data_IF_813077739046
#
_entry.id   IF_813077739046
#
_cell.length_a   1.000
_cell.length_b   1.000
_cell.length_c   1.000
_cell.angle_alpha   90.00
_cell.angle_beta   90.00
_cell.angle_gamma   90.00
#
_symmetry.space_group_name_H-M   'P 1'
#
loop_
_entity.id
_entity.type
_entity.pdbx_description
1 polymer ?
#
# COMPACT_ATOMS: atom_id res chain seq x y z
N UNK A 1 4.06 -6.75 -16.63
CA UNK A 1 2.69 -6.53 -16.96
C UNK A 1 2.64 -5.11 -17.32
N UNK A 2 2.19 -5.01 -19.12
CA UNK A 2 2.45 -3.77 -19.29
C UNK A 2 1.19 -2.46 -18.84
N UNK A 3 0.32 -3.26 -18.15
CA UNK A 3 -0.61 -2.19 -17.41
C UNK A 3 0.09 -1.14 -16.37
N UNK A 4 1.09 -1.88 -15.70
CA UNK A 4 1.70 -1.13 -14.62
C UNK A 4 2.76 -0.01 -14.69
N UNK A 5 3.32 -0.02 -15.99
CA UNK A 5 4.71 0.92 -16.20
C UNK A 5 3.75 2.41 -16.59
N UNK A 6 2.58 2.25 -17.60
CA UNK A 6 1.98 3.14 -17.85
C UNK A 6 1.45 4.21 -17.37
N UNK A 7 1.22 3.81 -15.61
CA UNK A 7 0.37 4.22 -14.75
C UNK A 7 1.61 5.46 -13.74
N UNK A 8 2.75 4.50 -13.73
CA UNK A 8 3.75 4.93 -12.76
C UNK A 8 4.46 6.13 -13.37
N UNK A 9 4.65 6.40 -14.84
CA UNK A 9 5.65 7.47 -15.20
C UNK A 9 4.72 8.92 -15.76
N UNK A 10 3.54 8.84 -15.26
CA UNK A 10 2.83 10.10 -15.56
C UNK A 10 2.48 10.98 -13.93
N UNK A 11 3.55 12.09 -14.46
CA UNK A 11 3.42 13.11 -12.89
C UNK A 11 2.04 13.71 -13.40
N UNK A 12 1.21 13.19 -11.65
CA UNK A 12 0.47 13.99 -11.74
C UNK A 12 -0.30 15.36 -11.04
N UNK A 13 -0.89 15.84 -11.81
CA UNK A 13 -1.26 17.39 -11.59
C UNK A 13 -2.37 17.50 -9.86
N UNK A 14 -1.79 18.83 -9.53
CA UNK A 14 -2.19 18.91 -8.28
C UNK A 14 -3.77 19.05 -7.87
N UNK A 15 -4.88 19.07 -8.85
CA UNK A 15 -5.97 19.19 -8.89
C UNK A 15 -6.60 17.63 -9.28
N UNK A 16 -5.58 16.59 -9.47
CA UNK A 16 -5.49 15.15 -9.93
C UNK A 16 -5.24 14.59 -8.36
N UNK A 17 -4.37 14.99 -7.11
CA UNK A 17 -4.08 14.52 -6.64
C UNK A 17 -5.65 14.09 -5.73
N UNK A 18 -5.59 13.35 -4.88
CA UNK A 18 -6.74 13.29 -4.29
C UNK A 18 -6.10 12.80 -2.73
N UNK A 19 -6.95 13.83 -1.78
CA UNK A 19 -6.24 14.29 -0.57
C UNK A 19 -6.63 12.57 0.44
N UNK A 20 -6.58 11.25 -0.31
CA UNK A 20 -6.72 10.27 0.60
C UNK A 20 -6.17 9.26 0.97
N UNK A 21 -6.49 9.19 2.53
CA UNK A 21 -4.97 8.23 2.98
C UNK A 21 -5.59 6.86 2.80
N UNK A 22 -5.06 5.45 2.43
CA UNK A 22 -5.18 3.96 2.78
C UNK A 22 -3.90 3.40 3.26
N UNK A 23 -4.67 2.79 4.73
CA UNK A 23 -3.44 1.66 5.26
C UNK A 23 -4.12 0.45 5.11
N UNK A 24 -2.96 -0.70 4.43
CA UNK A 24 -3.06 -2.01 4.03
C UNK A 24 -2.98 -2.68 4.98
N UNK A 25 -3.53 -2.80 6.21
CA UNK A 25 -3.54 -3.95 7.74
C UNK A 25 -3.07 -4.91 6.95
N UNK A 26 -1.59 -5.41 7.52
CA UNK A 26 -1.32 -7.27 6.74
C UNK A 26 -0.78 -7.78 8.07
N UNK A 27 -1.03 -9.06 8.43
CA UNK A 27 -0.49 -10.20 9.01
C UNK A 27 0.51 -10.55 9.24
N UNK A 28 1.71 -10.72 9.73
CA UNK A 28 2.94 -11.45 9.34
C UNK A 28 3.48 -12.39 9.21
N UNK A 29 3.87 -13.22 8.18
CA UNK A 29 3.91 -14.65 8.08
C UNK A 29 2.96 -15.15 7.31
N UNK A 30 2.61 -16.53 7.24
CA UNK A 30 2.07 -17.27 6.07
C UNK A 30 2.19 -17.76 5.33
N UNK A 31 1.84 -18.83 4.25
CA UNK A 31 2.61 -19.65 3.59
C UNK A 31 2.50 -18.74 1.67
N UNK A 32 1.51 -17.95 2.04
CA UNK A 32 1.28 -16.93 0.83
C UNK A 32 2.04 -15.91 0.72
N UNK A 33 2.95 -15.41 1.80
CA UNK A 33 3.39 -14.11 1.72
C UNK A 33 4.75 -14.78 0.36
N UNK A 34 5.26 -13.58 0.36
CA UNK A 34 6.83 -13.63 -0.67
C UNK A 34 7.92 -13.58 0.57
N UNK A 35 9.34 -12.86 -0.41
CA UNK A 35 10.32 -13.03 0.40
C UNK A 35 10.37 -11.70 1.32
N UNK A 36 9.51 -10.66 0.88
CA UNK A 36 9.61 -9.27 1.71
C UNK A 36 8.52 -9.31 2.61
N UNK A 37 7.69 -10.34 2.86
CA UNK A 37 6.69 -10.32 3.85
C UNK A 37 5.64 -10.79 3.52
N UNK A 38 5.23 -10.04 2.40
CA UNK A 38 3.31 -9.34 1.84
C UNK A 38 2.99 -10.29 1.46
N UNK A 39 1.64 -10.17 1.06
CA UNK A 39 1.43 -11.13 -0.12
C UNK A 39 1.60 -10.31 -1.71
N UNK A 40 1.53 -11.43 -2.48
CA UNK A 40 1.84 -10.91 -4.15
C UNK A 40 1.31 -9.65 -4.45
N UNK A 41 -0.34 -9.40 -4.04
CA UNK A 41 -1.14 -8.40 -4.22
C UNK A 41 -0.93 -6.87 -3.63
N UNK A 42 -0.47 -7.40 -2.33
CA UNK A 42 -0.45 -6.23 -1.49
C UNK A 42 0.18 -5.09 -2.01
N UNK A 43 1.72 -4.56 -2.24
CA UNK A 43 2.49 -3.86 -3.00
C UNK A 43 1.93 -3.52 -3.92
N UNK A 44 1.38 -4.18 -4.92
CA UNK A 44 0.40 -4.15 -6.20
C UNK A 44 -0.60 -3.24 -6.34
N UNK A 45 -1.36 -3.41 -5.16
CA UNK A 45 -2.77 -2.43 -4.24
C UNK A 45 -2.03 -0.95 -4.58
N UNK A 46 -1.49 -0.99 -3.51
CA UNK A 46 -0.52 0.09 -2.99
C UNK A 46 -0.07 1.54 -4.17
N UNK A 47 0.78 0.33 -4.92
CA UNK A 47 1.18 0.98 -6.02
C UNK A 47 0.18 1.75 -6.87
N UNK A 48 -0.81 1.04 -7.02
CA UNK A 48 -2.47 1.26 -7.81
C UNK A 48 -2.65 2.43 -7.56
N UNK A 49 -3.01 2.93 -5.90
CA UNK A 49 -3.59 3.83 -5.53
C UNK A 49 -2.63 5.17 -5.08
N UNK A 50 -1.29 4.81 -5.35
CA UNK A 50 -0.48 5.63 -5.23
C UNK A 50 -0.14 6.45 -6.86
N UNK A 51 -0.19 5.62 -7.77
CA UNK A 51 -0.62 6.31 -9.43
C UNK A 51 -2.10 6.70 -9.81
N UNK A 52 -2.87 6.84 -8.59
CA UNK A 52 -3.97 7.81 -8.67
C UNK A 52 -4.07 8.92 -7.84
N UNK A 53 -3.03 8.90 -7.22
CA UNK A 53 -2.67 10.41 -6.35
C UNK A 53 -3.50 10.26 -5.35
N UNK A 54 -3.67 9.12 -4.51
CA UNK A 54 -3.54 8.68 -2.72
C UNK A 54 -2.35 8.16 -2.01
N UNK A 55 -2.64 8.24 -0.84
CA UNK A 55 -1.41 8.12 0.05
C UNK A 55 -2.17 6.59 0.03
N UNK A 56 -0.51 5.62 -0.37
CA UNK A 56 -1.15 4.20 0.21
C UNK A 56 -0.05 3.27 0.74
N UNK A 57 -0.23 2.81 1.89
CA UNK A 57 1.44 2.07 2.65
C UNK A 57 0.83 0.60 3.01
N UNK A 58 1.71 -0.15 3.09
CA UNK A 58 1.01 -1.81 4.25
C UNK A 58 2.05 -1.60 4.91
N UNK A 59 1.22 -1.46 6.26
CA UNK A 59 1.40 -1.94 7.30
C UNK A 59 1.51 -3.06 8.31
N UNK A 60 2.45 -3.96 8.98
CA UNK A 60 1.93 -5.02 9.16
C UNK A 60 1.22 -5.45 10.59
N UNK A 61 0.70 -5.96 11.29
CA UNK A 61 -0.38 -5.77 12.44
C UNK A 61 -0.33 -7.32 13.21
N UNK A 62 0.28 -6.72 14.58
CA UNK A 62 -0.28 -8.09 15.58
C UNK A 62 -0.87 -7.37 16.53
N UNK A 63 -1.56 -8.28 17.83
CA UNK A 63 -2.21 -7.64 18.24
C UNK A 63 -1.00 -7.00 20.07
N UNK A 64 -0.01 -7.59 19.71
CA UNK A 64 1.25 -7.04 20.55
C UNK A 64 1.18 -5.78 19.96
N UNK A 65 1.16 -5.52 18.91
CA UNK A 65 1.70 -4.25 18.20
C UNK A 65 0.24 -3.02 18.31
N UNK A 66 -0.62 -3.74 18.63
CA UNK A 66 -1.97 -2.48 18.73
C UNK A 66 -1.62 -1.10 18.62
N UNK A 67 -1.21 -0.55 20.01
CA UNK A 67 -0.95 1.17 20.50
C UNK A 67 0.11 1.38 19.40
N UNK A 68 1.20 0.77 18.81
CA UNK A 68 1.86 1.23 17.90
C UNK A 68 1.10 1.62 16.77
N UNK A 69 0.50 0.33 16.35
CA UNK A 69 -0.24 0.95 15.16
C UNK A 69 -1.26 1.74 15.14
N UNK A 70 -2.28 1.66 16.06
CA UNK A 70 -3.10 2.86 16.28
C UNK A 70 -2.67 4.21 16.22
N UNK A 71 -1.74 3.89 16.77
CA UNK A 71 -0.95 5.75 16.95
C UNK A 71 -0.26 6.39 15.20
N UNK A 72 -0.49 5.37 14.15
CA UNK A 72 0.01 5.81 12.68
C UNK A 72 -1.32 5.89 12.16
N UNK A 73 -2.63 5.48 12.48
CA UNK A 73 -3.74 5.36 12.11
C UNK A 73 -4.39 7.11 12.25
#
# INVERSE_FOLDING_TARGET
DKYYQAAADKELTSSEMLDGSVVVLECRGGSDKGPDGHRRDTIPICEALRARGWSAEPLFYSDAEYEEVKSKL
#
